data_IF_090963378834
#
_entry.id   IF_090963378834
#
_cell.length_a   1.000
_cell.length_b   1.000
_cell.length_c   1.000
_cell.angle_alpha   90.00
_cell.angle_beta   90.00
_cell.angle_gamma   90.00
#
_symmetry.space_group_name_H-M   'P 1'
#
loop_
_entity.id
_entity.type
_entity.pdbx_description
1 polymer ?
#
# COMPACT_ATOMS: atom_id res chain seq x y z
N UNK A 1 34.71 60.82 -39.30
CA UNK A 1 34.36 60.14 -37.91
C UNK A 1 33.66 60.55 -37.40
N UNK A 2 32.23 60.22 -37.46
CA UNK A 2 30.74 61.24 -37.34
C UNK A 2 30.75 60.72 -35.77
N UNK A 3 30.23 61.40 -35.20
CA UNK A 3 29.18 61.32 -33.62
C UNK A 3 27.81 61.31 -34.06
N UNK A 4 27.34 60.10 -33.48
CA UNK A 4 25.59 60.24 -33.02
C UNK A 4 25.82 58.98 -31.48
N UNK A 5 25.40 59.91 -30.84
CA UNK A 5 24.01 60.31 -29.71
C UNK A 5 23.37 58.96 -29.23
N UNK A 6 22.74 59.04 -27.75
CA UNK A 6 21.52 58.89 -27.28
C UNK A 6 21.76 59.19 -25.81
N UNK A 7 20.96 60.02 -25.79
CA UNK A 7 20.62 60.09 -23.92
C UNK A 7 19.38 59.27 -23.83
N UNK A 8 19.35 58.76 -22.63
CA UNK A 8 17.79 58.26 -21.95
C UNK A 8 18.04 57.83 -20.63
N UNK A 9 17.44 59.33 -19.93
CA UNK A 9 17.07 58.80 -18.53
C UNK A 9 15.86 58.41 -18.38
N UNK A 10 15.66 58.17 -17.35
CA UNK A 10 13.73 57.98 -16.05
C UNK A 10 14.27 56.79 -15.11
N UNK A 11 14.30 57.00 -13.98
CA UNK A 11 13.26 57.21 -13.18
C UNK A 11 12.61 56.60 -12.67
N UNK A 12 12.48 56.97 -11.21
CA UNK A 12 11.49 56.48 -10.46
C UNK A 12 11.38 55.50 -9.50
N UNK A 13 11.26 54.72 -8.44
CA UNK A 13 10.06 54.69 -7.31
C UNK A 13 10.01 53.10 -6.90
N UNK A 14 10.44 52.69 -5.85
CA UNK A 14 9.61 52.37 -4.56
C UNK A 14 10.39 51.46 -3.69
N UNK A 15 10.25 51.86 -2.92
CA UNK A 15 9.01 51.71 -1.20
C UNK A 15 9.07 50.55 -0.88
N UNK A 16 9.36 50.45 0.59
CA UNK A 16 9.56 49.37 1.41
C UNK A 16 8.00 48.08 1.06
N UNK A 17 7.96 47.47 1.58
CA UNK A 17 6.71 47.08 1.84
C UNK A 17 6.79 45.14 2.51
N UNK A 18 7.30 45.28 3.69
CA UNK A 18 7.11 44.06 5.31
C UNK A 18 5.83 43.45 4.52
N UNK A 19 6.08 41.81 4.39
CA UNK A 19 5.37 41.02 4.74
C UNK A 19 6.05 39.94 5.69
N UNK A 20 5.92 39.25 6.85
CA UNK A 20 5.09 38.72 7.61
C UNK A 20 4.30 38.09 6.23
N UNK A 21 5.35 37.07 6.67
CA UNK A 21 4.84 35.31 5.99
C UNK A 21 4.69 34.79 7.46
N UNK A 22 3.49 34.04 7.81
CA UNK A 22 3.36 33.76 9.34
C UNK A 22 4.64 32.10 9.31
N UNK A 23 4.87 32.45 10.69
CA UNK A 23 4.81 30.26 10.68
C UNK A 23 3.69 30.11 11.11
N UNK A 24 3.56 28.74 10.88
CA UNK A 24 2.94 28.00 10.33
C UNK A 24 3.05 26.68 10.22
N UNK A 25 4.52 26.25 10.55
CA UNK A 25 4.54 24.94 10.00
C UNK A 25 4.13 24.11 11.27
N UNK A 26 3.27 23.93 11.54
CA UNK A 26 2.60 22.66 12.87
C UNK A 26 1.83 21.68 11.89
N UNK A 27 2.14 21.34 10.66
CA UNK A 27 1.90 20.13 10.25
C UNK A 27 2.70 18.70 10.76
N UNK A 28 2.37 18.04 11.73
CA UNK A 28 3.21 17.17 12.14
C UNK A 28 3.12 16.10 11.17
N UNK A 29 3.99 16.08 10.53
CA UNK A 29 3.88 15.02 9.78
C UNK A 29 4.67 13.29 10.30
N UNK A 30 3.30 13.17 11.11
CA UNK A 30 3.86 11.93 11.62
C UNK A 30 4.10 10.65 10.88
N UNK A 31 5.28 10.68 10.31
CA UNK A 31 6.15 9.65 10.04
C UNK A 31 5.61 8.22 10.20
N UNK A 32 5.35 7.61 8.66
CA UNK A 32 4.48 5.89 9.02
C UNK A 32 5.29 5.17 9.68
N UNK A 33 4.97 4.88 10.17
CA UNK A 33 6.18 3.70 10.56
C UNK A 33 6.33 2.39 10.24
N UNK A 34 7.25 2.23 9.98
CA UNK A 34 7.12 0.51 8.51
C UNK A 34 7.24 -0.88 9.79
N UNK A 35 6.18 -1.49 10.18
CA UNK A 35 6.67 -3.27 10.54
C UNK A 35 6.49 -4.10 9.98
N UNK A 36 6.10 -4.36 9.26
CA UNK A 36 6.55 -5.42 8.35
C UNK A 36 6.34 -4.74 6.32
N UNK A 37 7.21 -5.65 5.70
CA UNK A 37 7.95 -4.84 4.82
C UNK A 37 8.46 -6.35 3.66
N UNK A 38 7.26 -6.91 2.60
CA UNK A 38 7.86 -7.28 1.34
C UNK A 38 7.40 -6.74 0.00
N UNK A 39 8.02 -7.64 -0.69
CA UNK A 39 7.45 -7.32 -2.39
C UNK A 39 6.00 -6.85 -2.80
N UNK A 40 5.05 -7.55 -1.80
CA UNK A 40 3.45 -7.38 -2.23
C UNK A 40 2.51 -6.95 -1.07
N UNK A 41 3.16 -7.22 0.37
CA UNK A 41 2.59 -6.39 1.39
C UNK A 41 3.55 -5.16 2.34
N UNK A 42 2.61 -4.25 2.65
CA UNK A 42 3.18 -3.02 3.49
C UNK A 42 2.61 -2.91 4.84
N UNK A 43 3.02 -3.20 6.28
CA UNK A 43 2.15 -3.03 7.16
C UNK A 43 3.12 -1.55 7.73
N UNK A 44 1.55 -0.93 7.88
CA UNK A 44 2.66 0.35 9.02
C UNK A 44 1.30 0.96 9.99
N UNK A 45 1.37 1.77 10.91
CA UNK A 45 1.07 2.38 11.30
C UNK A 45 -0.47 3.15 11.42
N UNK A 46 -0.39 3.38 10.18
CA UNK A 46 -1.53 3.79 9.41
C UNK A 46 -1.77 2.65 8.86
N UNK A 47 -1.60 1.74 8.09
CA UNK A 47 -2.44 0.66 7.46
C UNK A 47 -1.98 -0.13 6.65
N UNK A 48 -2.55 -1.36 5.95
CA UNK A 48 -2.00 -2.12 5.19
C UNK A 48 -2.11 -1.45 3.47
N UNK A 49 -0.67 -1.63 2.76
CA UNK A 49 -0.87 -1.59 1.19
C UNK A 49 -0.28 -2.88 1.12
N UNK A 50 -1.33 -3.06 -0.29
CA UNK A 50 -1.39 -4.29 -0.91
C UNK A 50 -0.26 -3.82 -2.59
N UNK A 51 0.91 -4.47 -2.36
CA UNK A 51 1.64 -4.24 -3.90
C UNK A 51 0.89 -4.98 -5.08
N UNK A 52 1.05 -4.29 -6.21
CA UNK A 52 0.50 -4.53 -7.47
C UNK A 52 -0.57 -5.29 -7.07
N UNK A 53 -1.67 -4.25 -6.75
CA UNK A 53 -3.42 -5.54 -6.39
C UNK A 53 -3.83 -4.88 -7.84
N UNK A 54 -4.00 -3.66 -8.52
CA UNK A 54 -4.54 -3.36 -9.70
C UNK A 54 -4.35 -4.12 -11.39
N UNK A 55 -4.53 -4.87 -11.56
CA UNK A 55 -4.04 -5.04 -13.10
C UNK A 55 -5.17 -4.34 -13.93
N UNK A 56 -4.20 -3.40 -15.14
CA UNK A 56 -2.84 -4.13 -16.02
C UNK A 56 -1.86 -3.02 -14.92
N UNK A 57 -2.13 -2.17 -14.28
CA UNK A 57 -1.19 -0.96 -14.02
C UNK A 57 -0.11 -1.53 -12.81
N UNK A 58 -0.54 -2.10 -12.17
CA UNK A 58 0.43 -2.96 -11.27
C UNK A 58 0.31 -2.05 -9.68
N UNK A 59 -0.74 -0.73 -9.56
CA UNK A 59 -0.76 -0.01 -8.54
C UNK A 59 -1.11 -0.48 -7.14
N UNK A 60 -0.67 0.26 -6.01
CA UNK A 60 -1.07 -0.54 -4.72
C UNK A 60 -2.19 0.00 -4.68
N UNK A 61 -2.88 -0.98 -3.63
CA UNK A 61 -4.00 -0.20 -2.68
C UNK A 61 -3.66 -0.37 -1.51
N UNK A 62 -3.82 0.85 -0.79
CA UNK A 62 -3.53 1.15 0.58
C UNK A 62 -5.57 0.92 1.25
N UNK A 63 -5.24 0.34 2.44
CA UNK A 63 -6.48 0.09 3.30
C UNK A 63 -6.23 0.38 5.11
N UNK A 64 -6.91 1.65 5.16
CA UNK A 64 -6.63 1.96 6.91
C UNK A 64 -7.01 1.51 7.57
N UNK A 65 -6.70 0.90 8.44
CA UNK A 65 -7.18 -0.02 9.83
C UNK A 65 -8.75 0.15 10.29
N UNK A 66 -9.06 1.45 10.45
CA UNK A 66 -10.29 1.44 10.67
C UNK A 66 -11.19 0.90 9.39
N UNK A 67 -10.95 0.22 8.32
CA UNK A 67 -12.08 0.14 7.45
C UNK A 67 -11.97 -1.71 7.54
N UNK A 68 -10.99 -2.27 8.00
CA UNK A 68 -10.57 -3.52 8.25
C UNK A 68 -11.26 -4.33 8.98
N UNK A 69 -12.18 -5.21 8.43
CA UNK A 69 -12.77 -6.24 9.84
C UNK A 69 -12.59 -6.55 10.54
N UNK A 70 -11.65 -8.07 9.29
CA UNK A 70 -10.29 -9.22 9.91
C UNK A 70 -9.26 -8.96 8.45
N UNK A 71 -8.61 -9.63 9.33
CA UNK A 71 -7.37 -10.55 7.74
C UNK A 71 -7.01 -11.78 9.13
N UNK A 72 -6.99 -12.52 7.85
CA UNK A 72 -6.86 -14.01 8.10
C UNK A 72 -6.49 -14.70 6.75
N UNK A 73 -5.27 -15.94 7.35
CA UNK A 73 -5.05 -16.60 6.16
C UNK A 73 -5.33 -16.99 5.11
N UNK A 74 -5.37 -17.77 4.21
CA UNK A 74 -6.10 -18.84 3.23
C UNK A 74 -6.48 -19.45 3.52
N UNK A 75 -5.43 -19.91 4.67
CA UNK A 75 -5.90 -21.42 5.33
C UNK A 75 -7.37 -21.50 6.37
N UNK A 76 -7.03 -19.96 7.32
CA UNK A 76 -7.80 -20.30 8.46
C UNK A 76 -9.48 -19.68 7.52
N UNK A 77 -9.38 -19.05 5.96
CA UNK A 77 -10.43 -19.04 5.73
C UNK A 77 -11.39 -20.31 5.35
N UNK A 78 -10.34 -21.14 5.21
CA UNK A 78 -10.24 -22.44 3.80
C UNK A 78 -10.66 -22.62 2.29
N UNK A 79 -9.52 -21.32 1.80
CA UNK A 79 -10.08 -21.11 0.64
C UNK A 79 -9.56 -22.53 -0.20
N UNK A 80 -10.25 -22.28 -1.39
CA UNK A 80 -10.09 -24.24 -2.02
C UNK A 80 -9.27 -23.62 -3.43
N UNK A 81 -9.28 -24.23 -4.16
CA UNK A 81 -8.19 -24.40 -5.37
C UNK A 81 -9.09 -23.01 -6.15
N UNK A 82 -9.56 -23.56 -6.69
CA UNK A 82 -10.73 -23.00 -8.10
C UNK A 82 -11.19 -21.57 -7.36
N UNK A 83 -10.55 -21.30 -5.93
CA UNK A 83 -10.88 -19.72 -5.53
C UNK A 83 -9.63 -19.32 -5.70
N UNK A 84 -8.93 -19.39 -6.14
CA UNK A 84 -7.39 -18.62 -6.36
C UNK A 84 -7.07 -18.68 -7.67
N UNK A 85 -7.21 -17.79 -8.28
CA UNK A 85 -6.18 -17.16 -9.23
C UNK A 85 -5.31 -16.15 -9.78
N UNK A 86 -4.64 -16.95 -10.26
CA UNK A 86 -3.40 -15.78 -10.99
C UNK A 86 -3.27 -13.96 -11.30
N UNK A 87 -4.53 -13.92 -11.24
CA UNK A 87 -4.97 -12.48 -11.25
C UNK A 87 -6.27 -12.28 -11.01
N UNK A 88 -7.01 -11.17 -10.39
CA UNK A 88 -8.65 -10.40 -10.36
C UNK A 88 -9.64 -11.44 -9.48
N UNK A 89 -10.93 -11.33 -9.90
CA UNK A 89 -11.56 -12.13 -9.08
C UNK A 89 -12.01 -13.75 -9.96
N UNK A 90 -11.89 -14.50 -9.18
CA UNK A 90 -12.37 -15.96 -9.77
C UNK A 90 -13.89 -16.29 -9.22
N UNK A 91 -13.96 -17.65 -9.30
CA UNK A 91 -15.61 -17.83 -9.02
C UNK A 91 -15.76 -17.51 -7.11
N UNK A 92 -15.00 -16.39 -7.25
CA UNK A 92 -15.11 -16.20 -5.39
C UNK A 92 -14.55 -14.42 -5.64
N UNK A 93 -15.20 -14.18 -4.58
CA UNK A 93 -15.01 -12.78 -3.78
C UNK A 93 -13.65 -12.51 -3.73
N UNK A 94 -12.87 -12.85 -3.88
CA UNK A 94 -11.28 -12.82 -3.52
C UNK A 94 -10.91 -12.18 -4.65
N UNK A 95 -10.07 -11.07 -4.77
CA UNK A 95 -9.25 -10.70 -5.74
C UNK A 95 -7.62 -10.58 -5.27
N UNK A 96 -7.23 -11.62 -6.08
CA UNK A 96 -5.39 -11.99 -5.95
C UNK A 96 -4.25 -10.84 -6.37
N UNK A 97 -3.52 -10.14 -5.59
CA UNK A 97 -2.66 -9.01 -6.14
C UNK A 97 -2.09 -9.86 -7.21
N UNK A 98 -1.54 -9.32 -8.50
CA UNK A 98 -0.46 -10.01 -9.40
C UNK A 98 0.97 -10.07 -8.48
N UNK A 99 1.06 -11.24 -7.86
CA UNK A 99 1.99 -12.33 -7.89
C UNK A 99 2.06 -12.57 -9.19
N UNK A 100 2.73 -12.49 -9.78
CA UNK A 100 3.76 -13.14 -11.16
C UNK A 100 4.00 -14.54 -11.09
N UNK A 101 3.07 -15.55 -10.40
CA UNK A 101 3.28 -16.73 -10.16
C UNK A 101 3.76 -17.99 -11.25
N UNK A 102 4.43 -17.36 -12.54
CA UNK A 102 4.69 -17.87 -13.41
C UNK A 102 6.00 -17.86 -14.04
N UNK A 103 7.13 -17.30 -13.05
CA UNK A 103 7.79 -17.53 -13.07
C UNK A 103 9.30 -16.56 -12.02
N UNK A 104 9.58 -17.86 -11.32
CA UNK A 104 10.46 -17.82 -10.04
C UNK A 104 9.47 -17.96 -8.75
N UNK A 105 9.32 -19.12 -7.97
CA UNK A 105 8.93 -19.04 -6.73
C UNK A 105 9.45 -18.12 -5.93
N UNK A 106 9.12 -17.09 -5.30
CA UNK A 106 10.12 -15.99 -4.72
C UNK A 106 11.04 -17.15 -3.70
N UNK A 107 11.07 -18.14 -3.15
CA UNK A 107 11.16 -18.96 -1.84
C UNK A 107 12.19 -20.18 -2.82
N UNK A 108 12.23 -20.87 -4.35
CA UNK A 108 12.41 -21.52 -4.58
C UNK A 108 13.41 -21.02 -6.32
N UNK A 109 14.71 -20.88 -6.23
CA UNK A 109 15.62 -20.95 -7.29
C UNK A 109 15.30 -21.75 -8.75
N UNK A 110 13.77 -21.92 -9.15
CA UNK A 110 13.34 -22.20 -10.16
C UNK A 110 12.01 -22.06 -10.99
N UNK A 111 11.86 -22.49 -11.82
CA UNK A 111 10.27 -22.46 -12.01
C UNK A 111 9.56 -23.44 -11.70
N UNK A 112 8.96 -23.07 -10.46
CA UNK A 112 7.82 -23.90 -9.81
C UNK A 112 6.31 -23.46 -9.91
N UNK A 113 5.74 -24.66 -9.73
CA UNK A 113 3.87 -24.29 -9.44
C UNK A 113 3.96 -24.09 -7.85
N UNK A 114 3.05 -22.95 -7.56
CA UNK A 114 2.65 -23.17 -5.93
C UNK A 114 1.79 -24.12 -5.79
N UNK A 115 2.38 -24.68 -4.83
CA UNK A 115 2.04 -25.84 -4.32
C UNK A 115 0.56 -25.12 -3.59
N UNK A 116 -0.69 -26.41 -3.42
CA UNK A 116 -1.92 -25.65 -2.55
C UNK A 116 -1.36 -25.15 -1.24
N UNK A 117 -0.83 -25.98 -0.56
CA UNK A 117 0.03 -26.00 0.64
C UNK A 117 0.68 -24.72 0.41
N UNK A 118 1.71 -24.06 0.26
CA UNK A 118 2.44 -22.84 0.14
C UNK A 118 1.34 -21.92 0.10
N UNK A 119 0.69 -21.58 -0.72
CA UNK A 119 -0.72 -21.15 -1.03
C UNK A 119 -1.66 -20.54 -0.14
N UNK A 120 -2.31 -21.73 0.56
CA UNK A 120 -2.45 -21.46 2.15
C UNK A 120 -2.13 -21.18 3.19
N UNK A 121 -0.61 -21.32 3.18
CA UNK A 121 0.06 -20.67 4.16
C UNK A 121 0.90 -19.50 3.96
N UNK A 122 1.03 -19.40 2.54
CA UNK A 122 1.52 -17.58 2.76
C UNK A 122 0.78 -16.76 2.06
N UNK A 123 -0.67 -17.22 1.44
CA UNK A 123 -1.71 -15.81 1.35
C UNK A 123 -2.45 -15.68 2.27
N UNK A 124 -2.84 -13.87 2.39
CA UNK A 124 -3.74 -13.40 3.44
C UNK A 124 -4.70 -13.23 2.54
N UNK A 125 -5.81 -12.59 3.27
CA UNK A 125 -6.87 -12.04 2.69
C UNK A 125 -7.34 -11.33 3.78
N UNK A 126 -7.88 -9.92 3.43
CA UNK A 126 -8.53 -8.83 4.06
C UNK A 126 -9.86 -8.74 3.51
N UNK A 127 -10.65 -8.56 4.86
CA UNK A 127 -11.85 -8.01 4.81
C UNK A 127 -11.84 -6.46 5.05
N UNK A 128 -12.54 -5.85 3.99
CA UNK A 128 -12.85 -4.63 4.27
C UNK A 128 -14.37 -4.19 4.24
N UNK A 129 -14.66 -3.41 4.94
CA UNK A 129 -15.76 -2.78 5.42
C UNK A 129 -17.14 -2.47 4.19
N UNK A 130 -18.05 -3.05 3.73
CA UNK A 130 -18.34 -2.36 2.77
C UNK A 130 -18.43 -3.14 1.94
N UNK A 131 -17.06 -3.20 1.48
CA UNK A 131 -16.17 -4.02 0.30
C UNK A 131 -16.95 -5.38 -0.07
N UNK A 132 -17.92 -6.21 -0.88
CA UNK A 132 -18.47 -7.31 -1.35
C UNK A 132 -16.80 -8.28 -2.26
N UNK A 133 -15.79 -7.46 -2.54
CA UNK A 133 -15.00 -8.36 -2.93
C UNK A 133 -13.27 -7.91 -2.13
N UNK A 134 -12.82 -9.27 -1.44
CA UNK A 134 -11.79 -9.34 0.01
C UNK A 134 -10.71 -9.56 -1.40
N UNK A 135 -9.63 -7.83 -1.22
CA UNK A 135 -8.05 -8.36 -0.93
C UNK A 135 -7.46 -9.33 -0.49
N UNK A 136 -7.03 -9.76 -1.37
CA UNK A 136 -5.99 -11.33 -0.66
C UNK A 136 -4.48 -10.79 -1.45
N UNK A 137 -3.34 -11.18 -0.61
CA UNK A 137 -1.73 -11.02 -0.90
C UNK A 137 -1.09 -12.08 -0.61
N UNK A 138 0.18 -12.24 -1.38
CA UNK A 138 0.65 -13.44 -1.28
C UNK A 138 1.94 -12.66 -0.03
N UNK A 139 2.18 -12.96 0.80
CA UNK A 139 3.10 -12.72 2.10
C UNK A 139 4.49 -13.43 2.42
N UNK A 140 5.41 -12.76 2.44
CA UNK A 140 6.88 -13.63 2.77
C UNK A 140 7.24 -14.35 3.46
N UNK A 141 6.59 -13.89 4.60
CA UNK A 141 6.77 -14.50 6.08
C UNK A 141 5.45 -14.35 6.79
N UNK A 142 4.58 -15.23 6.24
CA UNK A 142 2.85 -14.75 7.19
C UNK A 142 2.90 -14.90 8.56
N UNK A 143 3.79 -15.87 9.07
CA UNK A 143 4.11 -15.77 10.69
C UNK A 143 4.42 -14.20 11.06
N UNK A 144 5.27 -13.91 10.51
CA UNK A 144 5.58 -12.11 10.92
C UNK A 144 4.19 -11.49 10.65
N UNK A 145 4.20 -11.25 9.51
CA UNK A 145 3.13 -10.29 9.00
C UNK A 145 2.14 -10.43 9.74
N UNK A 146 1.63 -11.62 10.24
CA UNK A 146 0.72 -11.62 10.88
C UNK A 146 0.79 -11.13 12.46
N UNK A 147 1.72 -11.61 13.18
CA UNK A 147 1.70 -11.28 14.03
C UNK A 147 1.59 -9.66 14.24
N UNK A 148 2.36 -8.92 13.52
CA UNK A 148 2.64 -7.32 13.76
C UNK A 148 0.90 -6.75 13.32
N UNK A 149 0.20 -7.49 12.33
CA UNK A 149 -1.28 -7.10 11.95
C UNK A 149 -2.27 -7.65 12.99
N UNK A 150 -2.05 -8.90 13.69
CA UNK A 150 -2.62 -8.77 15.28
C UNK A 150 -2.16 -7.89 15.92
N UNK A 151 -1.25 -7.01 16.51
CA UNK A 151 -1.22 -6.55 17.51
C UNK A 151 -1.70 -5.23 16.96
N UNK A 152 -1.61 -4.58 15.45
CA UNK A 152 -2.45 -3.47 15.34
C UNK A 152 -3.85 -3.50 15.13
N UNK A 153 -3.95 -4.55 14.53
CA UNK A 153 -5.99 -4.89 14.21
C UNK A 153 -6.48 -5.16 16.36
N UNK A 154 -5.36 -5.55 16.96
CA UNK A 154 -5.90 -5.26 18.39
C UNK A 154 -5.69 -3.71 19.05
N UNK A 155 -4.92 -2.67 18.62
CA UNK A 155 -4.90 -1.46 19.04
C UNK A 155 -5.74 -0.71 18.69
N UNK A 156 -6.35 -1.05 17.11
CA UNK A 156 -7.41 -0.31 16.34
C UNK A 156 -8.63 -0.81 16.86
N UNK A 157 -9.33 -1.89 17.31
CA UNK A 157 -10.46 -2.16 17.20
C UNK A 157 -10.64 -2.32 18.44
N UNK A 158 -9.94 -1.98 19.75
CA UNK A 158 -10.22 -2.23 21.32
C UNK A 158 -11.39 -1.22 21.41
N UNK A 159 -10.98 0.16 20.73
CA UNK A 159 -12.02 1.74 21.22
C UNK A 159 -13.45 1.28 20.10
N UNK A 160 -13.82 -0.04 19.65
CA UNK A 160 -15.15 -0.17 19.28
C UNK A 160 -16.22 -1.12 19.63
N UNK A 161 -15.83 -1.25 21.55
CA UNK A 161 -17.48 -1.36 21.81
C UNK A 161 -18.11 -0.43 22.63
#
# INVERSE_FOLDING_TARGET
>A
MTSARIEASESSASANLAADIGESQDASFTESVVLYEDNYLLVTNKGITIHRYYFPFLSDRFVPWDQIEYIKTAKDLGVKWYQIKEWGTALSDIWWNCAWRFFKDPFQDGLGFNSMEHILKHNIVIKVTGCKTLPGSCVRNPEKAMAEISKLMRQHHSHSN
#
